data_IF_361008872438
#
_entry.id   IF_361008872438
#
_cell.length_a   1.000
_cell.length_b   1.000
_cell.length_c   1.000
_cell.angle_alpha   90.00
_cell.angle_beta   90.00
_cell.angle_gamma   90.00
#
_symmetry.space_group_name_H-M   'P 1'
#
loop_
_entity.id
_entity.type
_entity.pdbx_description
1 polymer ?
#
# COMPACT_ATOMS: atom_id res chain seq x y z
N UNK A 1 4.83 -7.11 -7.87
CA UNK A 1 4.04 -6.64 -7.25
C UNK A 1 2.93 -5.43 -7.57
N UNK A 2 1.93 -5.27 -7.29
CA UNK A 2 1.13 -3.80 -7.47
C UNK A 2 0.68 -3.14 -6.49
N UNK A 3 0.91 -2.35 -6.17
CA UNK A 3 0.96 -0.84 -5.22
C UNK A 3 -0.73 -0.03 -5.57
N UNK A 4 -1.53 0.38 -4.84
CA UNK A 4 -2.43 1.64 -5.37
C UNK A 4 -1.82 2.34 -3.68
N UNK A 5 -1.17 3.67 -4.04
CA UNK A 5 -1.01 4.37 -3.36
C UNK A 5 -1.89 5.56 -3.04
N UNK A 6 -2.30 5.85 -2.04
CA UNK A 6 -3.05 7.13 -1.58
C UNK A 6 -2.48 8.07 -0.54
N UNK A 7 -2.14 9.54 -1.05
CA UNK A 7 -1.82 10.58 -0.11
C UNK A 7 -2.78 10.72 0.70
N UNK A 8 -2.63 10.15 2.57
CA UNK A 8 -4.05 10.58 3.14
C UNK A 8 -3.99 11.68 4.26
N UNK A 9 -4.59 12.89 4.30
CA UNK A 9 -5.11 13.39 5.46
C UNK A 9 -5.24 12.14 6.88
N UNK A 10 -5.76 11.29 6.82
CA UNK A 10 -6.61 10.37 7.84
C UNK A 10 -6.88 8.90 7.42
N UNK A 11 -6.09 7.73 7.80
CA UNK A 11 -6.61 5.88 7.70
C UNK A 11 -7.12 5.26 8.58
N UNK A 12 -8.05 4.73 8.50
CA UNK A 12 -7.92 3.65 9.54
C UNK A 12 -8.81 1.79 8.69
N UNK A 13 -8.16 1.05 9.43
CA UNK A 13 -8.70 -0.49 9.11
C UNK A 13 -10.03 -1.04 10.24
N UNK A 14 -10.67 -1.31 10.12
CA UNK A 14 -11.86 -1.74 11.04
C UNK A 14 -11.90 -3.13 10.18
N UNK A 15 -11.80 -4.28 11.29
CA UNK A 15 -12.33 -5.90 11.10
C UNK A 15 -12.98 -5.80 12.15
N UNK A 16 -14.30 -6.82 12.30
CA UNK A 16 -14.94 -7.36 13.63
C UNK A 16 -15.38 -5.87 14.40
N UNK A 17 -15.79 -5.06 13.84
CA UNK A 17 -16.25 -3.84 14.65
C UNK A 17 -15.09 -2.87 15.31
N UNK A 18 -13.82 -3.72 15.16
CA UNK A 18 -12.72 -2.79 15.67
C UNK A 18 -11.98 -2.13 14.77
N UNK A 19 -10.93 -0.69 15.23
CA UNK A 19 -10.25 -0.02 14.62
C UNK A 19 -8.98 -1.01 14.93
N UNK A 20 -8.35 -1.90 13.82
CA UNK A 20 -6.96 -2.71 13.95
C UNK A 20 -5.90 -1.74 13.25
N UNK A 21 -6.04 -1.05 12.72
CA UNK A 21 -4.91 0.07 12.00
C UNK A 21 -5.62 1.62 11.98
N UNK A 22 -4.27 2.57 12.59
CA UNK A 22 -4.83 3.89 12.21
C UNK A 22 -3.58 5.17 11.73
N UNK A 23 -3.55 5.86 10.73
CA UNK A 23 -2.64 6.63 10.79
C UNK A 23 -3.75 8.33 10.48
N UNK A 24 -2.73 9.08 11.17
CA UNK A 24 -2.87 10.51 10.30
C UNK A 24 -2.28 10.58 8.97
N UNK A 25 -1.57 11.88 8.51
CA UNK A 25 -1.19 12.17 7.65
C UNK A 25 0.03 11.31 7.35
N UNK A 26 -0.05 10.41 5.90
CA UNK A 26 0.69 9.92 5.25
C UNK A 26 0.01 9.62 4.23
N UNK A 27 0.56 7.76 3.85
CA UNK A 27 -0.07 6.80 2.97
C UNK A 27 -0.46 5.89 2.95
N UNK A 28 -1.92 5.50 2.60
CA UNK A 28 -2.76 4.63 2.72
C UNK A 28 -2.19 3.60 1.33
N UNK A 29 -1.41 2.29 1.41
CA UNK A 29 -0.81 1.37 0.55
C UNK A 29 -1.55 0.02 0.78
N UNK A 30 -2.40 -0.03 -0.77
CA UNK A 30 -3.06 -1.51 -0.59
C UNK A 30 -1.87 -1.97 -2.05
N UNK A 31 -1.99 -3.09 -1.00
CA UNK A 31 -0.49 -4.21 -1.69
C UNK A 31 -1.44 -5.76 -2.02
N UNK A 32 -0.74 -5.41 -3.35
CA UNK A 32 -1.06 -6.87 -4.02
C UNK A 32 0.38 -7.84 -4.56
N UNK A 33 0.61 -9.16 -4.57
CA UNK A 33 1.91 -9.60 -4.61
C UNK A 33 1.38 -10.82 -5.40
N UNK A 34 2.10 -11.03 -6.40
CA UNK A 34 1.80 -11.78 -7.80
C UNK A 34 2.86 -12.78 -7.73
N UNK A 35 2.60 -13.63 -8.40
CA UNK A 35 3.10 -15.09 -8.64
C UNK A 35 4.65 -14.44 -8.86
N UNK A 36 5.86 -15.69 -8.58
CA UNK A 36 7.30 -14.91 -9.19
C UNK A 36 7.41 -13.54 -8.47
N UNK A 37 7.05 -13.24 -7.95
CA UNK A 37 7.73 -12.29 -6.72
C UNK A 37 8.15 -12.86 -5.69
N UNK A 38 9.45 -12.31 -5.05
CA UNK A 38 9.75 -12.20 -4.07
C UNK A 38 11.09 -10.75 -3.68
N UNK A 39 11.91 -11.18 -3.00
CA UNK A 39 12.46 -10.28 -1.64
C UNK A 39 13.42 -8.84 -2.79
N UNK A 40 13.15 -9.37 -3.85
CA UNK A 40 13.57 -7.90 -4.72
C UNK A 40 12.84 -7.18 -5.08
N UNK A 41 11.15 -7.54 -5.25
CA UNK A 41 10.12 -6.63 -5.90
C UNK A 41 9.42 -5.89 -4.60
N UNK A 42 10.37 -6.71 -3.00
CA UNK A 42 9.48 -6.05 -1.92
C UNK A 42 10.81 -4.75 -2.03
N UNK A 43 11.68 -5.10 -2.13
CA UNK A 43 12.80 -4.18 -1.60
C UNK A 43 12.27 -3.01 -2.46
N UNK A 44 12.52 -3.48 -3.93
CA UNK A 44 12.44 -1.91 -4.55
C UNK A 44 11.40 -1.36 -4.49
N UNK A 45 10.00 -2.30 -4.12
CA UNK A 45 8.36 -1.45 -3.90
C UNK A 45 8.41 -0.31 -2.85
N UNK A 46 9.05 -1.03 -1.48
CA UNK A 46 9.03 -0.48 -0.49
C UNK A 46 9.76 0.91 -0.59
N UNK A 47 10.87 0.79 -1.41
CA UNK A 47 12.09 1.73 -1.55
C UNK A 47 11.42 2.86 -2.10
N UNK A 48 10.80 2.81 -3.35
CA UNK A 48 10.26 3.45 -4.29
C UNK A 48 9.28 4.20 -3.62
N UNK A 49 8.12 3.64 -2.58
CA UNK A 49 6.81 4.52 -1.73
C UNK A 49 7.49 5.23 -1.04
N UNK A 50 8.74 4.72 -0.13
CA UNK A 50 9.38 5.60 1.03
C UNK A 50 9.59 7.21 0.08
N UNK A 51 10.02 6.34 -0.86
CA UNK A 51 10.88 7.71 -1.50
C UNK A 51 10.10 8.78 -2.00
N UNK A 52 8.75 8.51 -2.63
CA UNK A 52 7.29 9.07 -3.52
C UNK A 52 7.69 10.43 -2.48
N UNK A 53 8.28 11.55 -3.84
CA UNK A 53 7.88 13.38 -3.12
C UNK A 53 6.91 13.18 -3.82
N UNK A 54 5.32 13.39 -3.06
CA UNK A 54 3.90 13.86 -2.95
C UNK A 54 3.54 14.64 -2.31
N UNK A 55 4.51 14.68 -1.25
CA UNK A 55 3.90 16.03 -0.21
C UNK A 55 4.19 17.31 -0.63
N UNK A 56 3.61 18.44 -0.59
CA UNK A 56 4.20 19.75 -1.23
C UNK A 56 5.05 20.52 -0.24
N UNK A 57 6.24 21.14 -0.37
CA UNK A 57 6.96 21.82 0.33
C UNK A 57 6.10 23.21 0.70
N UNK A 58 7.25 24.30 1.29
CA UNK A 58 6.73 25.51 1.78
C UNK A 58 6.33 26.69 0.38
N UNK A 59 6.39 26.31 -0.55
CA UNK A 59 5.90 26.79 -2.33
C UNK A 59 4.74 26.14 -3.35
N UNK A 60 4.50 24.96 -2.21
CA UNK A 60 2.76 24.41 -2.43
C UNK A 60 3.32 23.32 -3.21
N UNK A 61 4.04 22.77 -3.50
CA UNK A 61 4.78 21.89 -4.92
C UNK A 61 5.37 20.52 -4.46
N UNK A 62 4.58 19.54 -5.00
CA UNK A 62 4.83 18.44 -4.85
C UNK A 62 6.45 17.81 -4.60
N UNK A 63 7.05 17.96 -3.55
CA UNK A 63 8.56 17.68 -4.04
C UNK A 63 9.36 16.80 -2.29
N UNK A 64 7.81 17.13 -1.07
CA UNK A 64 8.48 16.18 -0.11
C UNK A 64 8.19 14.58 0.06
N UNK A 65 9.16 13.52 0.36
CA UNK A 65 8.81 12.14 0.85
C UNK A 65 8.25 12.36 1.96
N UNK A 66 7.55 11.24 2.25
CA UNK A 66 6.67 10.99 3.67
C UNK A 66 7.62 11.14 5.20
N UNK A 67 9.42 10.89 4.96
CA UNK A 67 10.00 10.89 6.55
C UNK A 67 10.01 12.52 6.92
N UNK A 68 10.13 13.22 5.44
CA UNK A 68 9.98 14.35 5.68
C UNK A 68 9.46 15.55 6.27
N UNK A 69 8.01 14.81 6.22
CA UNK A 69 6.69 15.07 6.79
C UNK A 69 6.15 14.94 7.84
N UNK A 70 7.18 13.72 8.36
CA UNK A 70 6.63 13.11 9.62
C UNK A 70 5.26 12.31 9.80
N UNK A 71 5.34 11.33 8.13
CA UNK A 71 4.06 10.79 7.88
C UNK A 71 4.19 9.35 7.99
N UNK A 72 2.67 8.54 8.48
CA UNK A 72 2.85 7.34 8.33
C UNK A 72 2.67 6.55 7.24
N UNK A 73 2.47 5.37 7.19
CA UNK A 73 2.22 4.23 6.04
C UNK A 73 1.19 3.66 6.94
N UNK A 74 -0.13 3.38 6.13
CA UNK A 74 -1.34 2.25 6.52
C UNK A 74 -1.39 1.40 5.23
N UNK A 75 -1.13 -0.04 5.78
CA UNK A 75 -0.76 -1.08 4.48
C UNK A 75 -2.04 -1.91 4.54
N UNK A 76 -2.61 -2.13 3.27
CA UNK A 76 -3.55 -3.18 3.48
C UNK A 76 -3.41 -4.03 2.25
N UNK A 77 -3.65 -5.14 2.86
CA UNK A 77 -3.20 -6.29 1.31
C UNK A 77 -4.63 -6.01 0.61
N UNK A 78 -4.84 -6.16 -0.48
CA UNK A 78 -5.20 -6.03 -2.10
C UNK A 78 -5.33 -6.94 -3.07
N UNK A 79 -5.57 -7.96 -2.80
CA UNK A 79 -4.90 -9.11 -4.09
C UNK A 79 -5.96 -9.28 -5.33
N UNK A 80 -7.64 -8.22 -5.02
CA UNK A 80 -8.22 -7.49 -6.18
C UNK A 80 -7.91 -6.74 -7.37
N UNK A 81 -6.17 -6.26 -7.13
CA UNK A 81 -5.53 -5.22 -7.92
C UNK A 81 -4.70 -6.08 -8.48
N UNK A 82 -4.89 -7.89 -8.87
CA UNK A 82 -4.22 -8.40 -9.75
C UNK A 82 -5.72 -9.36 -10.92
N UNK A 83 -6.83 -8.27 -10.69
CA UNK A 83 -8.17 -8.66 -10.90
C UNK A 83 -7.93 -9.16 -12.59
N UNK A 84 -8.50 -9.50 -13.18
CA UNK A 84 -8.71 -9.46 -14.84
C UNK A 84 -10.25 -9.66 -15.12
N UNK A 85 -10.49 -8.70 -15.95
CA UNK A 85 -11.82 -8.18 -16.43
C UNK A 85 -12.03 -8.54 -17.92
N UNK A 86 -11.11 -8.39 -18.50
CA UNK A 86 -11.44 -8.55 -19.69
C UNK A 86 -12.21 -9.89 -20.91
N UNK A 87 -12.38 -11.06 -20.27
CA UNK A 87 -13.37 -11.83 -20.45
C UNK A 87 -15.00 -11.62 -19.34
N UNK A 88 -15.77 -11.10 -19.85
CA UNK A 88 -16.75 -11.19 -19.22
C UNK A 88 -16.78 -9.61 -17.93
N UNK A 89 -17.54 -9.59 -17.10
CA UNK A 89 -18.24 -9.14 -15.81
C UNK A 89 -17.85 -9.44 -14.48
N UNK A 90 -17.45 -11.03 -14.20
CA UNK A 90 -16.71 -11.35 -13.20
C UNK A 90 -15.35 -11.53 -13.34
N UNK A 91 -14.74 -10.88 -12.02
CA UNK A 91 -12.84 -10.63 -12.14
C UNK A 91 -12.53 -12.15 -11.77
N UNK A 92 -11.36 -12.55 -12.39
CA UNK A 92 -10.86 -13.41 -12.42
C UNK A 92 -9.43 -13.02 -11.41
N UNK A 93 -9.15 -13.59 -10.36
CA UNK A 93 -7.86 -13.53 -9.63
C UNK A 93 -6.95 -14.50 -9.41
N UNK A 94 -6.70 -15.14 -10.53
CA UNK A 94 -5.59 -15.95 -10.89
C UNK A 94 -4.41 -14.99 -11.34
N UNK A 95 -4.23 -14.24 -11.45
CA UNK A 95 -2.98 -13.55 -10.95
C UNK A 95 -2.62 -13.00 -10.03
N UNK A 96 -3.04 -13.22 -8.88
CA UNK A 96 -2.48 -12.89 -7.71
C UNK A 96 -2.25 -14.29 -7.36
N UNK A 97 -0.61 -13.67 -6.21
CA UNK A 97 0.06 -14.76 -5.39
C UNK A 97 -0.89 -15.63 -4.93
N UNK A 98 -0.38 -17.21 -4.65
CA UNK A 98 -1.24 -17.97 -3.29
C UNK A 98 -1.54 -17.14 -1.99
N UNK A 99 -2.33 -17.23 -0.98
CA UNK A 99 -2.31 -16.65 0.32
C UNK A 99 -1.23 -16.71 1.03
N UNK A 100 -0.34 -18.03 1.05
CA UNK A 100 0.66 -18.30 1.97
C UNK A 100 2.11 -17.07 1.20
N UNK A 101 2.09 -17.03 0.27
CA UNK A 101 3.19 -16.35 -0.51
C UNK A 101 2.49 -14.73 -0.51
N UNK A 102 1.57 -14.20 -0.58
CA UNK A 102 0.91 -13.42 -0.49
C UNK A 102 1.22 -12.36 0.89
N UNK A 103 0.92 -13.23 2.00
CA UNK A 103 1.18 -12.78 3.71
C UNK A 103 2.13 -13.05 3.33
N UNK A 104 3.26 -13.84 3.08
CA UNK A 104 4.60 -13.26 3.55
C UNK A 104 5.43 -12.11 3.01
N UNK A 105 5.00 -12.21 1.69
CA UNK A 105 5.67 -11.14 1.16
C UNK A 105 4.90 -9.41 1.33
N UNK A 106 3.80 -9.78 2.05
CA UNK A 106 2.87 -8.16 2.61
C UNK A 106 3.68 -8.05 3.88
N UNK A 107 3.94 -9.16 5.10
CA UNK A 107 4.71 -8.98 5.86
C UNK A 107 6.67 -8.34 5.90
N UNK A 108 6.92 -8.84 4.47
CA UNK A 108 8.69 -8.50 4.45
C UNK A 108 8.60 -7.28 3.84
N UNK A 109 7.12 -7.17 3.14
CA UNK A 109 7.08 -5.39 3.09
C UNK A 109 7.09 -4.30 4.14
N UNK A 110 6.18 -4.67 5.18
CA UNK A 110 5.82 -3.56 6.00
C UNK A 110 7.43 -3.49 6.68
N UNK A 111 7.68 -4.68 7.01
CA UNK A 111 9.47 -4.97 7.65
C UNK A 111 10.18 -3.77 6.87
N UNK A 112 10.01 -3.97 5.13
CA UNK A 112 11.28 -3.09 4.83
C UNK A 112 11.04 -1.50 4.52
N UNK A 113 9.52 -1.19 4.87
CA UNK A 113 9.05 0.25 4.91
C UNK A 113 9.70 0.77 6.41
N UNK A 114 9.31 0.12 7.77
CA UNK A 114 10.39 0.13 9.14
C UNK A 114 11.60 0.51 9.23
N UNK A 115 12.07 -0.24 8.45
CA UNK A 115 13.94 -0.29 7.83
C UNK A 115 14.26 1.26 7.63
N UNK A 116 13.24 1.75 6.83
CA UNK A 116 13.75 3.14 6.05
C UNK A 116 12.94 4.03 7.28
N UNK A 117 12.86 3.57 8.98
CA UNK A 117 12.22 4.68 9.57
C UNK A 117 11.23 5.18 9.36
N UNK A 118 9.92 4.84 8.78
CA UNK A 118 8.74 5.09 8.96
C UNK A 118 7.75 4.37 9.73
N UNK A 119 6.78 4.80 10.64
CA UNK A 119 5.97 4.21 11.25
C UNK A 119 5.13 3.15 9.73
N UNK A 120 4.37 2.28 10.60
CA UNK A 120 3.39 1.31 9.66
C UNK A 120 2.38 0.84 11.00
N UNK A 121 1.56 1.13 10.49
CA UNK A 121 0.30 0.93 10.79
C UNK A 121 -0.59 -0.37 9.99
N UNK A 122 -0.94 -1.66 9.73
CA UNK A 122 -1.24 -2.61 9.03
C UNK A 122 -2.97 -3.00 9.15
N UNK A 123 -3.77 -3.43 8.08
CA UNK A 123 -5.12 -3.94 8.62
C UNK A 123 -4.43 -5.59 8.72
N UNK A 124 -5.42 -6.62 8.61
CA UNK A 124 -5.61 -7.70 9.23
C UNK A 124 -5.69 -9.06 8.13
N UNK A 125 -4.66 -9.40 7.07
CA UNK A 125 -3.99 -10.54 5.98
C UNK A 125 -5.42 -11.57 6.15
N UNK A 126 -6.45 -11.21 4.72
CA UNK A 126 -7.35 -12.34 4.51
C UNK A 126 -8.49 -11.99 5.28
N UNK A 127 -9.03 -11.13 6.60
CA UNK A 127 -10.04 -10.57 7.16
C UNK A 127 -10.53 -9.44 5.96
N UNK A 128 -12.01 -9.92 6.47
CA UNK A 128 -12.99 -8.43 6.03
C UNK A 128 -12.77 -7.55 6.51
N UNK A 129 -12.51 -6.38 5.93
CA UNK A 129 -11.83 -4.92 6.38
C UNK A 129 -12.94 -3.74 5.88
N UNK A 130 -13.26 -3.20 6.51
CA UNK A 130 -13.43 -1.53 6.01
C UNK A 130 -12.32 -0.71 6.21
N UNK A 131 -12.05 0.08 4.82
CA UNK A 131 -11.28 0.50 4.72
C UNK A 131 -11.50 2.17 4.58
N UNK A 132 -11.00 3.40 5.79
CA UNK A 132 -11.77 5.08 6.05
C UNK A 132 -10.47 5.42 5.40
N UNK A 133 -10.80 6.47 4.56
CA UNK A 133 -9.29 7.20 4.07
C UNK A 133 -10.22 8.89 4.20
N UNK A 134 -10.02 9.39 3.85
CA UNK A 134 -9.40 11.24 3.40
C UNK A 134 -8.23 11.23 2.60
N UNK A 135 -8.69 11.36 1.18
CA UNK A 135 -7.60 11.03 0.15
C UNK A 135 -7.42 12.87 0.07
N UNK A 136 -6.79 13.46 0.55
CA UNK A 136 -5.60 14.50 0.46
C UNK A 136 -5.13 14.56 -1.13
N UNK A 137 -6.18 15.74 -1.57
CA UNK A 137 -5.40 16.13 -2.99
C UNK A 137 -6.60 16.53 -4.03
N UNK A 138 -6.93 15.22 -4.70
CA UNK A 138 -7.10 13.75 -4.63
C UNK A 138 -5.38 13.33 -4.93
N UNK A 139 -4.71 12.64 -4.33
CA UNK A 139 -3.24 11.91 -5.08
C UNK A 139 -3.56 10.31 -5.10
N UNK A 140 -3.76 9.63 -5.94
CA UNK A 140 -3.90 8.32 -6.15
C UNK A 140 -2.81 7.66 -7.20
N UNK A 141 -2.05 7.18 -6.78
CA UNK A 141 -0.41 6.24 -8.14
C UNK A 141 -0.73 5.02 -7.56
N UNK A 142 -0.95 4.47 -9.04
CA UNK A 142 -0.43 3.38 -9.55
C UNK A 142 0.76 2.80 -9.44
N UNK A 143 1.41 1.66 -9.38
CA UNK A 143 2.83 1.44 -9.38
C UNK A 143 2.91 -0.14 -9.37
N UNK A 144 3.56 -0.56 -10.20
CA UNK A 144 3.78 -1.83 -10.72
C UNK A 144 5.57 -2.45 -10.55
N UNK A 145 5.91 -3.16 -9.91
CA UNK A 145 7.12 -3.40 -9.65
C UNK A 145 8.14 -3.84 -10.82
N UNK A 146 7.44 -4.63 -11.94
CA UNK A 146 7.41 -4.65 -12.96
C UNK A 146 8.07 -3.70 -13.84
N UNK A 147 7.63 -2.24 -13.23
CA UNK A 147 7.98 -1.20 -14.33
C UNK A 147 8.84 -0.26 -13.56
N UNK A 148 9.65 -0.66 -12.88
CA UNK A 148 9.97 0.35 -11.93
C UNK A 148 11.87 0.03 -11.70
#
# INVERSE_FOLDING_TARGET
MKALVQRVEAAAVETGGRIVGRIGRGLLVFLCAEPGDGAGEVAKLARKIARLRIFEDAQGKMNLALAEVGGAVLVVSQFTLAADIRRGNRPSFAGAAPPELGERLYREFCAALRAEDLPVETGVFGARMKVRLINDGPVTIWIDSAHL
#
